data_IF_444580936662
#
_entry.id   IF_444580936662
#
_cell.length_a   1.000
_cell.length_b   1.000
_cell.length_c   1.000
_cell.angle_alpha   90.00
_cell.angle_beta   90.00
_cell.angle_gamma   90.00
#
_symmetry.space_group_name_H-M   'P 1'
#
loop_
_entity.id
_entity.type
_entity.pdbx_description
1 polymer ?
#
# COMPACT_ATOMS: atom_id res chain seq x y z
N UNK A 1 4.14 -2.96 -2.36
CA UNK A 1 3.19 -3.01 -3.74
C UNK A 1 1.79 -2.75 -3.12
N UNK A 2 1.18 -1.92 -2.97
CA UNK A 2 -0.54 -2.05 -2.70
C UNK A 2 -1.37 -1.60 -4.01
N UNK A 3 -2.15 -2.54 -4.09
CA UNK A 3 -3.62 -3.05 -4.26
C UNK A 3 -4.90 -1.89 -3.95
N UNK A 4 -5.04 -1.06 -4.91
CA UNK A 4 -6.08 0.29 -4.37
C UNK A 4 -8.00 0.18 -5.26
N UNK A 5 -8.60 -0.78 -4.60
CA UNK A 5 -9.78 -0.01 -5.34
C UNK A 5 -10.95 0.26 -4.90
N UNK A 6 -11.62 1.13 -6.28
CA UNK A 6 -12.91 2.15 -5.56
C UNK A 6 -13.84 1.12 -6.17
N UNK A 7 -15.33 1.36 -5.11
CA UNK A 7 -16.14 0.79 -5.28
C UNK A 7 -17.43 1.75 -5.03
N UNK A 8 -18.11 2.14 -6.17
CA UNK A 8 -19.50 2.36 -6.11
C UNK A 8 -20.64 1.37 -5.10
N UNK A 9 -21.10 1.86 -4.15
CA UNK A 9 -21.97 1.24 -3.06
C UNK A 9 -22.58 2.15 -2.30
N UNK A 10 -24.19 2.19 -2.24
CA UNK A 10 -25.02 3.40 -1.32
C UNK A 10 -24.69 4.73 -1.85
N UNK A 11 -24.31 5.57 -2.90
CA UNK A 11 -23.93 6.35 -3.07
C UNK A 11 -23.15 7.27 -2.25
N UNK A 12 -21.91 6.27 -2.22
CA UNK A 12 -20.64 6.52 -1.63
C UNK A 12 -19.64 5.90 -2.11
N UNK A 13 -18.37 6.48 -2.22
CA UNK A 13 -17.14 6.03 -2.75
C UNK A 13 -16.68 5.00 -1.67
N UNK A 14 -16.20 3.45 -1.52
CA UNK A 14 -15.51 2.85 -0.60
C UNK A 14 -14.13 2.10 -1.44
N UNK A 15 -13.25 2.50 -0.42
CA UNK A 15 -11.76 2.35 -0.57
C UNK A 15 -10.75 1.33 0.01
N UNK A 16 -10.79 -0.42 -0.79
CA UNK A 16 -9.79 -0.96 -0.46
C UNK A 16 -8.71 -1.00 -0.65
N UNK A 17 -8.36 -0.66 -0.13
CA UNK A 17 -6.59 -0.61 0.15
C UNK A 17 -5.83 -2.28 0.90
N UNK A 18 -5.16 -2.88 0.25
CA UNK A 18 -4.15 -3.99 0.34
C UNK A 18 -2.98 -4.81 -0.12
N UNK A 19 -2.52 -5.06 0.57
CA UNK A 19 -0.51 -5.90 -0.08
C UNK A 19 -0.99 -7.15 -0.44
N UNK A 20 -1.97 -7.58 -0.33
CA UNK A 20 -2.28 -9.34 -1.01
C UNK A 20 -3.45 -8.83 -1.70
N UNK A 21 -3.01 -9.50 -2.74
CA UNK A 21 -4.39 -9.87 -4.38
C UNK A 21 -5.58 -10.82 -3.64
N UNK A 22 -4.99 -11.77 -2.51
CA UNK A 22 -6.15 -12.51 -2.30
C UNK A 22 -6.96 -11.72 -1.47
N UNK A 23 -6.67 -11.06 -0.16
CA UNK A 23 -7.48 -10.28 0.21
C UNK A 23 -8.38 -9.42 -0.13
N UNK A 24 -7.68 -8.50 -1.02
CA UNK A 24 -7.90 -7.30 -1.74
C UNK A 24 -9.55 -8.20 -2.86
N UNK A 25 -9.35 -9.07 -3.52
CA UNK A 25 -10.20 -9.96 -3.70
C UNK A 25 -11.38 -9.86 -3.08
N UNK A 26 -10.69 -10.81 -2.29
CA UNK A 26 -11.89 -11.53 -1.43
C UNK A 26 -12.93 -9.87 -0.88
N UNK A 27 -12.31 -8.86 -0.46
CA UNK A 27 -13.30 -7.91 -0.12
C UNK A 27 -13.67 -7.11 -1.41
N UNK A 28 -12.88 -6.81 -2.45
CA UNK A 28 -13.63 -6.33 -3.22
C UNK A 28 -15.15 -7.03 -3.81
N UNK A 29 -14.84 -8.50 -3.81
CA UNK A 29 -16.17 -9.74 -4.11
C UNK A 29 -17.27 -9.54 -2.82
N UNK A 30 -16.81 -8.96 -1.49
CA UNK A 30 -17.90 -8.74 -0.90
C UNK A 30 -18.56 -7.59 -1.11
N UNK A 31 -18.38 -6.90 -1.23
CA UNK A 31 -18.88 -5.29 -1.95
C UNK A 31 -19.55 -5.42 -2.75
N UNK A 32 -19.28 -5.79 -4.36
CA UNK A 32 -20.00 -6.63 -5.25
C UNK A 32 -21.22 -7.39 -5.14
N UNK A 33 -21.29 -8.46 -4.36
CA UNK A 33 -22.15 -9.05 -3.63
C UNK A 33 -22.90 -8.11 -3.09
N UNK A 34 -23.00 -7.17 -2.26
CA UNK A 34 -23.98 -5.64 -1.76
C UNK A 34 -24.25 -5.09 -2.89
N UNK A 35 -24.19 -5.25 -4.39
CA UNK A 35 -24.48 -4.59 -5.16
C UNK A 35 -23.94 -3.66 -5.53
N UNK A 36 -22.56 -3.59 -5.43
CA UNK A 36 -21.63 -2.08 -5.49
C UNK A 36 -20.40 -2.78 -6.90
N UNK A 37 -20.33 -1.48 -7.28
CA UNK A 37 -19.72 -1.51 -8.87
C UNK A 37 -18.29 -1.12 -8.65
N UNK A 38 -17.28 -1.53 -9.09
CA UNK A 38 -16.19 -1.48 -9.26
C UNK A 38 -15.72 -0.30 -10.37
N UNK A 39 -14.94 0.93 -9.53
CA UNK A 39 -14.79 1.85 -10.35
C UNK A 39 -13.58 2.46 -10.76
N UNK A 40 -12.24 2.16 -10.04
CA UNK A 40 -10.87 2.21 -10.19
C UNK A 40 -10.49 1.00 -9.74
N UNK A 41 -9.56 -0.18 -10.24
CA UNK A 41 -9.11 -1.38 -9.29
C UNK A 41 -7.36 -1.05 -9.94
N UNK A 42 -6.60 -0.41 -8.99
CA UNK A 42 -4.64 -0.52 -9.73
C UNK A 42 -3.88 -0.93 -8.84
N UNK A 43 -2.74 -1.21 -8.97
CA UNK A 43 -1.73 -1.44 -8.60
C UNK A 43 -0.83 -0.38 -8.62
N UNK A 44 -0.45 0.08 -7.36
CA UNK A 44 0.33 1.04 -6.97
C UNK A 44 1.63 0.08 -6.45
N UNK A 45 2.72 -0.18 -7.07
CA UNK A 45 3.95 -0.26 -6.63
C UNK A 45 4.45 0.26 -6.09
N UNK A 46 5.15 0.54 -4.51
CA UNK A 46 5.64 0.88 -3.69
C UNK A 46 7.19 1.83 -4.67
N UNK A 47 6.58 2.89 -4.92
CA UNK A 47 8.12 3.78 -5.42
C UNK A 47 8.40 4.33 -3.87
N UNK A 48 9.59 3.73 -3.76
CA UNK A 48 10.02 3.64 -2.26
C UNK A 48 9.71 5.60 -2.20
N UNK A 49 9.33 5.41 -0.74
CA UNK A 49 9.49 6.79 -0.56
C UNK A 49 10.89 7.26 -0.31
N UNK A 50 11.17 8.78 -0.42
CA UNK A 50 12.29 9.05 -0.15
C UNK A 50 12.41 10.16 0.83
N UNK A 51 13.05 10.03 1.72
CA UNK A 51 13.78 11.40 2.65
C UNK A 51 14.53 12.20 2.31
N UNK A 52 14.88 13.24 2.36
CA UNK A 52 16.16 14.45 2.39
C UNK A 52 16.85 14.42 3.63
N UNK A 53 18.01 13.80 3.22
CA UNK A 53 19.34 13.39 4.51
C UNK A 53 20.25 14.44 4.26
N UNK A 54 21.21 15.16 4.90
CA UNK A 54 21.73 16.05 4.91
C UNK A 54 21.62 17.05 3.64
N UNK A 55 20.78 17.13 2.98
CA UNK A 55 20.28 17.88 1.53
C UNK A 55 20.69 16.76 0.16
N UNK A 56 20.51 15.23 0.19
CA UNK A 56 20.19 14.18 -0.17
C UNK A 56 19.31 13.71 -0.30
N UNK A 57 18.79 13.26 -1.88
CA UNK A 57 17.81 11.96 -1.51
C UNK A 57 17.83 10.94 -1.16
N UNK A 58 17.52 10.35 0.13
CA UNK A 58 17.35 8.81 0.34
C UNK A 58 16.63 8.20 0.06
N UNK A 59 16.45 7.33 -0.07
CA UNK A 59 15.68 6.25 0.08
C UNK A 59 15.21 5.60 0.71
N UNK A 60 14.07 5.70 1.07
CA UNK A 60 13.81 5.07 2.68
C UNK A 60 12.68 4.07 2.53
N UNK A 61 12.33 2.95 2.75
CA UNK A 61 11.54 1.87 2.53
C UNK A 61 9.91 2.05 3.49
N UNK A 62 9.16 3.03 2.93
CA UNK A 62 7.92 2.85 3.56
C UNK A 62 7.39 1.76 4.89
N UNK A 63 7.41 0.29 4.28
CA UNK A 63 7.40 -0.28 4.84
C UNK A 63 8.69 -0.87 5.85
N UNK A 64 8.13 -0.91 7.19
CA UNK A 64 9.77 -1.45 8.29
C UNK A 64 9.54 -3.12 7.93
N UNK A 65 10.63 -3.09 7.21
CA UNK A 65 10.67 -4.77 6.82
C UNK A 65 11.12 -4.73 8.67
N UNK A 66 10.60 -5.68 9.58
CA UNK A 66 11.17 -5.65 10.75
C UNK A 66 13.11 -6.56 10.42
N UNK A 67 13.61 -5.63 9.61
CA UNK A 67 15.18 -6.24 9.88
C UNK A 67 15.51 -5.28 10.85
N UNK A 68 16.13 -6.10 12.30
CA UNK A 68 16.14 -6.55 13.39
C UNK A 68 18.11 -5.65 12.73
N UNK A 69 18.14 -4.36 13.80
CA UNK A 69 19.24 -3.58 13.47
C UNK A 69 20.72 -4.39 13.69
N UNK A 70 21.01 -4.82 12.76
CA UNK A 70 22.23 -5.31 12.98
C UNK A 70 23.31 -4.20 13.11
N UNK A 71 24.04 -3.86 14.04
CA UNK A 71 24.61 -2.74 14.61
C UNK A 71 25.16 -2.29 13.00
N UNK A 72 25.52 -0.95 13.76
CA UNK A 72 26.45 0.27 12.95
C UNK A 72 27.84 -0.71 13.31
N UNK A 73 28.92 -0.46 12.64
CA UNK A 73 30.31 -0.28 12.54
C UNK A 73 30.20 1.27 13.03
N UNK A 74 30.53 1.37 14.28
CA UNK A 74 31.10 2.70 14.92
C UNK A 74 32.99 2.16 14.76
N UNK A 75 33.69 2.57 13.59
CA UNK A 75 35.10 2.78 13.57
C UNK A 75 35.57 3.71 14.93
N UNK A 76 36.62 2.42 15.99
CA UNK A 76 37.14 3.70 16.76
C UNK A 76 38.56 2.28 17.11
#
# INVERSE_FOLDING_TARGET
MFLVGHVWLHNQIHVVISESVHTHNQALNGLMQQGGSIIQNECKNNALGSVIVNGKKSVWPLTKSEGRVIGGKQHG
#
